data_IF_732238891250
#
_entry.id   IF_732238891250
#
_cell.length_a   1.000
_cell.length_b   1.000
_cell.length_c   1.000
_cell.angle_alpha   90.00
_cell.angle_beta   90.00
_cell.angle_gamma   90.00
#
_symmetry.space_group_name_H-M   'P 1'
#
loop_
_entity.id
_entity.type
_entity.pdbx_description
1 polymer ?
#
# COMPACT_ATOMS: atom_id res chain seq x y z
N UNK A 1 -3.67 12.35 0.52
CA UNK A 1 -5.04 11.22 0.52
C UNK A 1 -4.56 10.19 -0.01
N UNK A 2 -4.11 9.69 -0.80
CA UNK A 2 -3.63 8.62 -2.16
C UNK A 2 -2.63 8.12 -0.74
N UNK A 3 -1.69 9.12 -0.32
CA UNK A 3 -0.42 8.48 0.48
C UNK A 3 -1.13 7.90 1.83
N UNK A 4 -2.02 8.56 2.45
CA UNK A 4 -3.13 8.41 3.43
C UNK A 4 -3.78 6.98 3.40
N UNK A 5 -4.44 6.88 2.33
CA UNK A 5 -4.93 5.24 1.82
C UNK A 5 -3.67 4.42 1.63
N UNK A 6 -2.51 4.69 1.13
CA UNK A 6 -1.85 3.27 0.80
C UNK A 6 -1.25 3.42 2.06
N UNK A 7 -0.63 3.92 3.31
CA UNK A 7 -0.73 3.73 4.79
C UNK A 7 -1.57 3.53 5.44
N UNK A 8 -2.72 3.53 5.42
CA UNK A 8 -3.64 2.97 6.37
C UNK A 8 -3.79 1.04 5.59
N UNK A 9 -3.87 1.23 4.40
CA UNK A 9 -4.05 -0.41 3.97
C UNK A 9 -2.95 -0.96 4.47
N UNK A 10 -1.46 -0.21 4.33
CA UNK A 10 -0.47 -1.34 4.78
C UNK A 10 -0.54 -1.53 6.47
N UNK A 11 -0.73 -0.23 7.80
CA UNK A 11 -1.10 -0.14 9.12
C UNK A 11 -1.96 -1.25 9.21
N UNK A 12 -3.25 -1.16 8.66
CA UNK A 12 -4.39 -2.33 8.91
C UNK A 12 -4.36 -3.27 8.94
N UNK A 13 -3.19 -4.26 7.69
CA UNK A 13 -2.99 -4.97 7.87
C UNK A 13 -1.74 -6.06 8.84
N UNK A 14 -1.20 -4.95 9.18
CA UNK A 14 -0.24 -5.03 10.26
C UNK A 14 -0.94 -5.29 11.88
N UNK A 15 -1.65 -4.33 11.76
CA UNK A 15 -2.69 -4.23 12.97
C UNK A 15 -3.15 -5.35 13.55
N UNK A 16 -3.75 -5.55 12.05
CA UNK A 16 -4.87 -6.92 12.99
C UNK A 16 -3.96 -8.19 13.23
N UNK A 17 -2.76 -8.18 12.43
CA UNK A 17 -2.30 -9.65 12.81
C UNK A 17 -1.30 -9.44 14.22
N UNK A 18 -0.95 -8.16 14.66
CA UNK A 18 -0.45 -7.51 15.99
C UNK A 18 -1.33 -8.01 17.13
N UNK A 19 -2.96 -7.68 16.50
CA UNK A 19 -3.90 -8.17 17.43
C UNK A 19 -3.98 -9.27 18.03
N UNK A 20 -3.84 -10.16 16.86
CA UNK A 20 -4.00 -11.84 16.64
C UNK A 20 -2.84 -12.26 17.63
N UNK A 21 -1.61 -11.89 17.19
CA UNK A 21 -0.49 -12.09 18.36
C UNK A 21 -0.41 -11.51 20.19
N UNK A 22 -1.06 -10.13 20.25
CA UNK A 22 -1.27 -9.89 21.39
C UNK A 22 -2.29 -10.64 21.97
N UNK A 23 -3.47 -10.81 21.53
CA UNK A 23 -4.92 -11.65 21.96
C UNK A 23 -4.19 -13.00 22.26
N UNK A 24 -3.18 -13.63 21.91
CA UNK A 24 -2.52 -15.05 22.18
C UNK A 24 -3.33 -16.11 21.43
N UNK A 25 -4.01 -15.53 20.36
CA UNK A 25 -5.53 -16.21 19.53
C UNK A 25 -4.70 -17.13 18.65
N UNK A 26 -3.36 -17.01 18.83
CA UNK A 26 -2.51 -18.04 17.37
C UNK A 26 -2.81 -19.40 17.64
N UNK A 27 -2.95 -19.84 19.01
CA UNK A 27 -2.86 -21.17 19.16
C UNK A 27 -4.42 -21.71 18.56
N UNK A 28 -5.01 -21.13 18.92
CA UNK A 28 -6.60 -21.41 18.84
C UNK A 28 -6.89 -20.82 16.98
N UNK A 29 -6.23 -19.98 16.37
CA UNK A 29 -5.97 -20.34 14.76
C UNK A 29 -5.07 -21.46 14.04
N UNK A 30 -4.47 -21.74 14.42
CA UNK A 30 -3.80 -22.99 14.14
C UNK A 30 -4.58 -24.35 14.25
N UNK A 31 -4.97 -24.55 15.44
CA UNK A 31 -5.97 -25.59 15.82
C UNK A 31 -7.23 -25.32 14.60
N UNK A 32 -7.51 -24.54 14.30
CA UNK A 32 -9.17 -24.05 13.14
C UNK A 32 -9.05 -24.88 12.06
N UNK A 33 -9.89 -25.39 11.87
CA UNK A 33 -9.42 -25.94 10.51
C UNK A 33 -9.66 -25.41 9.31
N UNK A 34 -9.00 -23.98 9.21
CA UNK A 34 -9.05 -23.17 8.23
C UNK A 34 -7.68 -23.09 7.69
N UNK A 35 -8.13 -22.95 6.43
CA UNK A 35 -6.98 -22.95 5.03
C UNK A 35 -6.33 -21.72 5.28
N UNK A 36 -5.01 -21.73 4.68
CA UNK A 36 -4.02 -20.25 4.89
C UNK A 36 -4.52 -18.91 4.02
N UNK A 37 -5.27 -19.67 2.95
CA UNK A 37 -5.81 -18.75 1.82
C UNK A 37 -7.44 -17.59 2.50
N UNK A 38 -7.93 -18.56 3.12
CA UNK A 38 -8.95 -18.27 3.92
C UNK A 38 -8.67 -16.94 4.55
N UNK A 39 -7.66 -17.22 5.56
CA UNK A 39 -6.94 -16.08 6.95
C UNK A 39 -6.70 -14.90 5.92
N UNK A 40 -5.77 -14.83 4.96
CA UNK A 40 -5.22 -14.04 4.11
C UNK A 40 -6.46 -13.28 3.15
N UNK A 41 -7.38 -13.56 2.91
CA UNK A 41 -8.42 -13.41 2.29
C UNK A 41 -9.48 -12.21 3.27
N UNK A 42 -9.64 -13.30 4.52
CA UNK A 42 -10.01 -12.12 5.64
C UNK A 42 -9.66 -11.28 6.05
N UNK A 43 -8.28 -10.95 5.94
CA UNK A 43 -7.36 -10.23 6.61
C UNK A 43 -7.40 -9.25 5.42
N UNK A 44 -7.00 -9.32 4.05
CA UNK A 44 -7.10 -8.65 3.26
C UNK A 44 -8.92 -7.72 3.22
N UNK A 45 -10.00 -8.24 3.44
CA UNK A 45 -11.12 -7.92 3.03
C UNK A 45 -11.06 -6.88 4.41
N UNK A 46 -10.85 -7.23 6.02
CA UNK A 46 -11.13 -6.24 6.63
C UNK A 46 -10.34 -5.14 6.40
N UNK A 47 -9.12 -5.39 6.12
CA UNK A 47 -8.18 -4.04 5.69
C UNK A 47 -8.95 -2.70 4.78
N UNK A 48 -9.45 -3.94 3.70
CA UNK A 48 -9.84 -3.43 2.52
C UNK A 48 -11.57 -2.09 3.24
N UNK A 49 -12.18 -2.72 3.86
CA UNK A 49 -13.25 -1.66 5.15
C UNK A 49 -12.55 -1.05 5.99
N UNK A 50 -11.63 -1.55 6.79
CA UNK A 50 -10.85 -0.10 7.91
C UNK A 50 -10.06 0.73 7.07
N UNK A 51 -10.27 0.88 5.83
CA UNK A 51 -9.01 1.09 5.14
C UNK A 51 -9.79 2.89 4.47
N UNK A 52 -11.25 1.77 4.15
CA UNK A 52 -12.28 2.78 3.55
C UNK A 52 -13.25 3.71 4.38
N UNK A 53 -13.28 2.62 5.87
CA UNK A 53 -14.06 3.75 6.54
C UNK A 53 -13.17 4.73 6.94
N UNK A 54 -11.68 4.71 7.30
CA UNK A 54 -10.51 5.93 7.70
C UNK A 54 -10.47 6.78 6.50
N UNK A 55 -11.00 6.87 5.14
CA UNK A 55 -10.49 7.63 4.57
C UNK A 55 -11.77 8.76 3.66
N UNK A 56 -13.14 8.10 4.34
CA UNK A 56 -14.42 8.63 4.12
C UNK A 56 -14.31 10.38 5.14
N UNK A 57 -14.00 10.26 6.24
CA UNK A 57 -13.47 12.00 7.02
C UNK A 57 -12.57 11.86 5.97
N UNK A 58 -11.46 11.66 5.93
CA UNK A 58 -10.27 12.32 5.40
C UNK A 58 -11.16 13.25 3.75
N UNK A 59 -11.43 12.82 3.25
CA UNK A 59 -12.03 13.12 1.89
C UNK A 59 -12.89 14.64 2.42
N UNK A 60 -14.10 13.52 3.15
CA UNK A 60 -14.95 14.91 3.53
C UNK A 60 -14.60 16.18 4.10
N UNK A 61 -13.08 16.29 4.52
CA UNK A 61 -12.87 17.41 5.09
C UNK A 61 -12.20 18.03 4.16
N UNK A 62 -11.08 17.08 3.11
CA UNK A 62 -10.07 17.91 2.32
C UNK A 62 -10.94 18.74 1.33
N UNK A 63 -12.30 18.13 1.16
CA UNK A 63 -13.11 19.11 -0.32
C UNK A 63 -13.37 20.57 0.73
N UNK A 64 -14.10 20.90 1.63
CA UNK A 64 -14.00 22.10 1.78
C UNK A 64 -12.61 22.99 2.01
N UNK A 65 -12.09 22.40 2.74
CA UNK A 65 -10.63 22.87 2.98
C UNK A 65 -10.19 23.31 1.89
N UNK A 66 -9.96 22.20 0.82
CA UNK A 66 -8.84 22.63 -0.24
C UNK A 66 -9.62 22.98 -1.38
N UNK A 67 -10.91 22.37 -1.68
CA UNK A 67 -11.14 23.40 -2.75
C UNK A 67 -11.37 22.25 -3.84
N UNK A 68 -10.62 21.26 -3.68
CA UNK A 68 -10.34 20.13 -4.59
C UNK A 68 -11.29 19.06 -4.68
N UNK A 69 -11.78 18.73 -5.79
CA UNK A 69 -12.02 17.39 -5.77
C UNK A 69 -11.59 16.21 -6.65
N UNK A 70 -11.14 15.43 -5.41
CA UNK A 70 -10.47 13.82 -6.07
C UNK A 70 -11.19 13.43 -6.95
N UNK A 71 -12.51 13.31 -6.95
CA UNK A 71 -13.54 13.06 -8.11
C UNK A 71 -13.59 13.43 -9.44
N UNK A 72 -12.53 14.32 -9.56
CA UNK A 72 -12.27 14.90 -10.58
C UNK A 72 -11.75 14.17 -11.48
N UNK A 73 -10.58 13.21 -10.64
CA UNK A 73 -9.76 12.29 -11.62
C UNK A 73 -10.78 11.35 -12.45
N UNK A 74 -11.99 11.18 -12.00
CA UNK A 74 -12.81 9.96 -12.50
C UNK A 74 -12.16 8.89 -12.43
N UNK A 75 -12.17 7.77 -13.79
CA UNK A 75 -11.86 6.41 -13.64
C UNK A 75 -9.94 5.97 -13.26
N UNK A 76 -9.58 7.35 -13.84
CA UNK A 76 -8.26 7.29 -13.38
C UNK A 76 -7.89 6.95 -11.62
N UNK A 77 -9.24 7.92 -10.91
CA UNK A 77 -8.43 7.42 -9.52
C UNK A 77 -8.73 6.03 -9.15
N UNK A 78 -9.66 5.36 -9.65
CA UNK A 78 -9.86 4.17 -9.11
C UNK A 78 -8.78 3.10 -8.84
N UNK A 79 -8.19 3.26 -10.34
CA UNK A 79 -6.74 2.76 -10.79
C UNK A 79 -5.84 3.14 -9.67
N UNK A 80 -5.68 3.86 -9.58
CA UNK A 80 -4.57 4.64 -9.10
C UNK A 80 -5.16 4.23 -7.37
N UNK A 81 -5.77 4.00 -7.05
CA UNK A 81 -6.58 3.71 -5.52
C UNK A 81 -6.17 2.03 -5.81
N UNK A 82 -6.82 1.34 -6.46
CA UNK A 82 -6.43 0.14 -6.57
C UNK A 82 -5.21 -0.82 -6.30
N UNK A 83 -4.29 0.16 -7.29
CA UNK A 83 -2.78 0.00 -7.05
C UNK A 83 -2.07 0.09 -6.26
N UNK A 84 -2.52 1.58 -5.24
CA UNK A 84 -2.27 1.78 -3.91
C UNK A 84 -2.33 0.85 -3.03
N UNK A 85 -3.35 0.14 -3.04
CA UNK A 85 -4.35 -0.92 -2.08
C UNK A 85 -3.23 -2.40 -2.14
N UNK A 86 -3.42 -2.70 -3.58
CA UNK A 86 -2.34 -3.71 -3.51
C UNK A 86 -0.80 -3.42 -3.12
N UNK A 87 -0.18 -2.28 -3.19
CA UNK A 87 1.10 -2.53 -3.03
C UNK A 87 1.31 -1.69 -1.12
N UNK A 88 0.04 -1.62 -0.86
CA UNK A 88 -0.05 -1.19 1.07
C UNK A 88 -0.42 -2.66 1.21
N UNK A 89 -0.93 -3.76 0.79
CA UNK A 89 -1.62 -4.58 1.11
C UNK A 89 0.14 -5.92 1.01
N UNK A 90 1.05 -5.42 0.00
CA UNK A 90 2.11 -6.10 -0.02
C UNK A 90 3.12 -5.84 0.92
N UNK A 91 3.37 -4.53 1.26
CA UNK A 91 4.01 -4.17 2.51
C UNK A 91 3.89 -4.45 3.34
N UNK A 92 2.35 -4.69 3.54
CA UNK A 92 1.73 -5.49 5.10
C UNK A 92 2.05 -6.78 5.08
N UNK A 93 2.29 -7.47 3.86
CA UNK A 93 2.52 -9.05 3.75
C UNK A 93 3.99 -8.96 3.99
N UNK A 94 4.75 -8.38 3.97
CA UNK A 94 5.81 -8.17 4.00
C UNK A 94 6.46 -8.07 5.28
N UNK A 95 5.78 -7.09 6.08
CA UNK A 95 6.10 -6.75 7.51
C UNK A 95 5.91 -7.97 8.45
N UNK A 96 4.59 -8.50 7.99
CA UNK A 96 4.10 -9.61 8.65
C UNK A 96 4.72 -10.69 8.61
N UNK A 97 5.35 -10.75 7.37
CA UNK A 97 6.83 -12.33 7.25
C UNK A 97 7.40 -12.09 8.40
N UNK A 98 7.69 -10.33 8.73
CA UNK A 98 8.77 -10.44 9.32
C UNK A 98 8.81 -10.50 11.35
N UNK A 99 6.94 -9.90 11.45
CA UNK A 99 6.40 -10.21 12.46
C UNK A 99 6.52 -11.36 13.21
N UNK A 100 6.42 -12.57 12.02
CA UNK A 100 6.03 -13.96 12.44
C UNK A 100 7.50 -14.12 12.93
N UNK A 101 8.37 -13.80 12.32
CA UNK A 101 9.91 -14.39 12.36
C UNK A 101 10.60 -13.99 12.90
N UNK A 102 10.36 -12.77 13.28
CA UNK A 102 11.06 -12.06 14.53
C UNK A 102 10.64 -11.47 15.73
N UNK A 103 9.11 -11.30 15.89
CA UNK A 103 8.40 -11.17 17.09
C UNK A 103 7.62 -9.57 16.97
N UNK A 104 7.22 -8.96 18.12
CA UNK A 104 6.17 -7.92 17.85
C UNK A 104 7.22 -6.89 17.89
N UNK A 105 8.17 -7.11 18.08
CA UNK A 105 9.23 -5.85 18.27
C UNK A 105 9.60 -5.61 17.02
N UNK A 106 9.38 -6.01 15.64
CA UNK A 106 9.32 -5.76 14.25
C UNK A 106 8.38 -4.90 13.65
N UNK A 107 7.59 -4.26 14.87
CA UNK A 107 6.51 -3.72 14.49
C UNK A 107 7.16 -1.84 14.54
N UNK A 108 8.42 -1.99 14.95
CA UNK A 108 9.10 -0.75 14.75
C UNK A 108 9.56 -0.35 13.60
N UNK A 109 9.83 -1.21 12.53
CA UNK A 109 10.60 -1.58 11.02
C UNK A 109 9.51 -1.05 10.33
N UNK A 110 8.21 -1.39 10.77
CA UNK A 110 7.06 -1.99 9.80
C UNK A 110 6.50 -0.07 10.13
N UNK A 111 6.36 0.72 10.95
CA UNK A 111 6.46 1.88 10.92
C UNK A 111 7.28 2.75 10.30
N UNK A 112 9.06 2.20 10.47
CA UNK A 112 10.15 3.07 9.70
C UNK A 112 9.80 2.83 8.19
N UNK A 113 9.67 1.75 7.90
CA UNK A 113 9.34 1.54 6.60
C UNK A 113 8.50 2.54 5.63
N UNK A 114 7.25 2.49 6.26
CA UNK A 114 6.40 3.79 5.86
C UNK A 114 6.73 4.95 5.67
N UNK A 115 7.95 5.32 7.07
CA UNK A 115 8.11 6.85 6.77
C UNK A 115 9.29 6.43 5.83
N UNK A 116 9.82 5.66 6.00
CA UNK A 116 11.16 6.13 4.48
C UNK A 116 10.47 5.51 3.31
N UNK A 117 9.27 5.14 2.69
CA UNK A 117 8.23 4.88 1.84
C UNK A 117 8.10 6.02 1.12
N UNK A 118 7.86 7.32 2.07
CA UNK A 118 7.14 8.56 1.61
C UNK A 118 8.37 9.96 1.11
N UNK A 119 9.90 10.02 1.36
CA UNK A 119 10.40 10.52 0.72
C UNK A 119 11.08 10.04 -0.75
N UNK A 120 11.20 8.35 -0.74
CA UNK A 120 11.95 7.36 -1.61
C UNK A 120 10.40 7.26 -2.69
N UNK A 121 9.10 7.24 -2.35
CA UNK A 121 8.03 7.27 -3.10
C UNK A 121 7.98 8.65 -4.29
N UNK A 122 8.61 9.39 -3.96
CA UNK A 122 8.22 11.00 -4.79
C UNK A 122 7.20 11.67 -4.82
N UNK A 123 6.87 11.33 -3.09
CA UNK A 123 4.92 11.73 -2.78
C UNK A 123 4.70 13.56 -2.70
N UNK A 124 5.76 13.99 -2.31
CA UNK A 124 5.85 14.89 -1.82
C UNK A 124 6.54 15.99 -2.86
N UNK A 125 6.86 15.90 -4.12
CA UNK A 125 7.82 16.10 -4.71
C UNK A 125 8.19 15.33 -6.08
N UNK A 126 8.60 16.15 -7.00
CA UNK A 126 8.94 14.85 -8.63
C UNK A 126 10.41 14.61 -8.63
N UNK A 127 10.35 13.73 -9.01
CA UNK A 127 11.64 12.55 -9.29
C UNK A 127 12.84 13.16 -9.59
N UNK A 128 12.87 14.53 -10.20
CA UNK A 128 14.02 15.14 -10.90
C UNK A 128 14.61 15.88 -9.66
N UNK A 129 13.73 15.78 -8.50
CA UNK A 129 14.49 16.97 -7.17
C UNK A 129 15.61 16.14 -6.55
N UNK A 130 15.68 14.71 -6.90
CA UNK A 130 16.29 13.60 -6.08
C UNK A 130 17.74 13.35 -6.91
N UNK A 131 18.92 13.40 -5.93
CA UNK A 131 20.36 12.83 -6.58
C UNK A 131 20.10 12.01 -7.64
N UNK A 132 20.94 12.19 -8.60
CA UNK A 132 20.67 10.76 -9.60
C UNK A 132 20.87 9.33 -9.16
N UNK A 133 21.54 9.47 -8.34
CA UNK A 133 21.94 7.64 -7.26
C UNK A 133 20.29 7.35 -7.30
N UNK A 134 19.73 8.20 -5.91
CA UNK A 134 18.80 7.61 -5.25
C UNK A 134 17.10 7.52 -6.36
N UNK A 135 16.86 8.29 -7.78
CA UNK A 135 16.29 8.52 -8.55
C UNK A 135 16.49 7.01 -9.32
N UNK A 136 17.61 6.25 -9.23
CA UNK A 136 17.38 4.87 -10.39
C UNK A 136 16.88 4.05 -9.22
N UNK A 137 17.21 4.02 -7.70
CA UNK A 137 16.57 3.26 -7.13
C UNK A 137 15.17 3.56 -6.76
N UNK A 138 14.73 4.91 -6.51
CA UNK A 138 13.51 5.41 -6.88
C UNK A 138 12.53 4.87 -8.16
N UNK A 139 12.85 4.85 -9.46
CA UNK A 139 12.36 4.20 -10.27
C UNK A 139 11.60 2.63 -10.38
N UNK A 140 12.79 1.76 -9.65
CA UNK A 140 12.26 0.46 -9.61
C UNK A 140 10.95 0.70 -8.38
N UNK A 141 10.72 1.61 -7.67
CA UNK A 141 9.84 1.45 -6.80
C UNK A 141 8.02 1.77 -7.87
N UNK A 142 7.28 0.86 -7.40
CA UNK A 142 5.88 0.96 -8.56
C UNK A 142 4.95 1.95 -7.94
N UNK A 143 5.43 2.61 -6.24
CA UNK A 143 5.01 4.11 -5.93
C UNK A 143 5.10 5.40 -6.58
N UNK A 144 6.54 5.22 -6.61
CA UNK A 144 6.77 6.45 -7.37
C UNK A 144 5.96 6.55 -9.17
N UNK A 145 6.35 5.75 -10.03
CA UNK A 145 4.75 5.90 -11.16
C UNK A 145 3.37 6.09 -10.58
N UNK A 146 2.82 5.83 -9.65
CA UNK A 146 2.02 6.24 -9.57
C UNK A 146 1.66 7.62 -8.99
N UNK A 147 2.19 8.33 -8.65
CA UNK A 147 2.51 9.49 -7.95
C UNK A 147 3.03 10.60 -9.00
N UNK A 148 3.34 9.91 -10.13
CA UNK A 148 3.93 11.05 -10.99
C UNK A 148 2.88 10.59 -11.96
N UNK A 149 2.12 9.95 -12.24
CA UNK A 149 1.06 10.12 -13.30
C UNK A 149 0.11 10.40 -12.53
N UNK A 150 -0.51 10.39 -10.94
CA UNK A 150 -1.02 10.96 -10.20
C UNK A 150 -1.27 12.29 -10.92
N UNK A 151 0.47 12.82 -10.84
CA UNK A 151 0.71 14.38 -10.91
C UNK A 151 0.68 15.01 -12.67
N UNK A 152 1.05 14.10 -13.40
CA UNK A 152 0.40 14.86 -14.80
C UNK A 152 -0.84 14.46 -15.06
N UNK A 153 -1.76 14.02 -14.76
CA UNK A 153 -2.95 14.09 -14.35
C UNK A 153 -3.46 15.05 -14.08
N UNK A 154 -2.99 15.59 -12.81
CA UNK A 154 -3.82 17.10 -12.28
C UNK A 154 -3.37 18.01 -12.45
N UNK A 155 -1.83 17.91 -13.49
CA UNK A 155 -0.96 19.22 -13.94
C UNK A 155 -1.28 19.29 -15.44
N UNK A 156 -1.46 18.44 -16.10
CA UNK A 156 -1.42 18.26 -17.76
C UNK A 156 -2.90 17.70 -18.16
N UNK A 157 -3.57 17.08 -17.53
CA UNK A 157 -4.48 16.90 -17.88
C UNK A 157 -4.67 15.77 -18.86
N UNK A 158 -3.41 14.87 -19.03
CA UNK A 158 -3.03 13.91 -20.18
C UNK A 158 -3.31 12.70 -19.47
N UNK A 159 -3.70 11.68 -19.33
CA UNK A 159 -3.65 10.33 -18.94
C UNK A 159 -2.99 9.43 -19.67
N UNK A 160 -1.77 8.83 -18.89
CA UNK A 160 -1.01 7.85 -19.77
C UNK A 160 -1.31 6.70 -19.43
N UNK A 161 -1.76 5.76 -19.73
CA UNK A 161 -2.40 4.75 -19.41
C UNK A 161 -1.66 3.14 -19.77
N UNK A 162 -0.43 3.66 -20.37
CA UNK A 162 0.86 2.83 -20.24
C UNK A 162 1.63 2.57 -18.69
N UNK A 163 1.65 3.75 -18.43
CA UNK A 163 2.23 4.49 -17.27
C UNK A 163 2.22 3.43 -16.06
N UNK A 164 0.32 3.58 -15.84
CA UNK A 164 -0.35 3.07 -15.01
C UNK A 164 -0.54 1.59 -15.05
N UNK A 165 -0.64 1.20 -16.35
CA UNK A 165 0.01 -0.51 -16.90
C UNK A 165 1.26 -0.90 -16.63
N UNK A 166 2.40 -0.22 -16.25
CA UNK A 166 3.43 -0.35 -16.22
C UNK A 166 3.82 -0.67 -14.92
N UNK A 167 3.27 0.22 -14.00
CA UNK A 167 3.06 0.09 -12.23
C UNK A 167 2.35 -0.90 -11.88
N UNK A 168 1.46 -1.44 -12.65
CA UNK A 168 0.52 -2.70 -12.05
C UNK A 168 1.33 -3.91 -12.65
N UNK A 169 1.86 -4.12 -14.18
CA UNK A 169 3.00 -5.08 -14.20
C UNK A 169 4.18 -4.99 -12.97
N UNK A 170 4.61 -4.07 -12.78
CA UNK A 170 5.87 -4.19 -12.14
C UNK A 170 5.62 -4.70 -11.12
N UNK A 171 4.28 -4.49 -10.38
CA UNK A 171 3.91 -4.82 -8.88
C UNK A 171 3.51 -6.55 -9.23
N UNK A 172 2.56 -7.04 -10.41
CA UNK A 172 1.98 -8.23 -10.06
C UNK A 172 3.44 -8.86 -10.36
N UNK A 173 4.65 -8.59 -11.44
CA UNK A 173 5.89 -9.59 -11.03
C UNK A 173 6.41 -9.80 -9.66
N UNK A 174 6.70 -8.89 -8.65
CA UNK A 174 6.95 -8.45 -7.43
C UNK A 174 6.13 -9.72 -6.59
N UNK A 175 4.74 -9.29 -6.35
CA UNK A 175 3.68 -10.09 -5.66
C UNK A 175 4.32 -11.76 -6.41
N UNK A 176 4.06 -12.07 -7.64
CA UNK A 176 4.43 -13.70 -8.35
C UNK A 176 6.12 -13.88 -7.10
N UNK A 177 6.99 -13.22 -7.41
CA UNK A 177 8.07 -13.35 -7.26
C UNK A 177 7.83 -14.47 -5.62
N UNK A 178 7.10 -13.53 -4.81
CA UNK A 178 6.73 -13.21 -3.24
C UNK A 178 6.15 -14.40 -2.79
N UNK A 179 5.11 -15.05 -3.42
CA UNK A 179 4.52 -16.73 -3.74
C UNK A 179 4.99 -17.55 -4.31
N UNK A 180 5.94 -17.69 -4.81
CA UNK A 180 6.61 -18.73 -5.66
C UNK A 180 7.32 -20.02 -4.50
N UNK A 181 8.43 -19.02 -3.32
CA UNK A 181 9.05 -19.44 -2.24
C UNK A 181 7.74 -20.76 -1.45
N UNK A 182 6.49 -20.95 -1.26
CA UNK A 182 5.94 -21.26 -0.73
C UNK A 182 4.72 -22.57 -1.19
N UNK A 183 5.96 -23.31 -2.29
CA UNK A 183 5.74 -24.71 -3.18
C UNK A 183 6.57 -25.48 -2.78
N UNK A 184 6.59 -25.53 -2.13
CA UNK A 184 7.43 -26.68 -1.58
C UNK A 184 6.71 -27.50 -0.36
#
# INVERSE_FOLDING_TARGET
ILYDFLFRSSISYNMMFLEEIWSRNFTNLFIAPIKLKEIICALTLTAIIRTLIGMVPAVLIAIPLFGVSIFKLGIPLLLLLISLYIFGVTLGLLVTSGLIRFGPSFENIAWASLFFLAPLGCIYYPIEILPQWLQMIAKFLPLVHIFEEMRNILINNLINYNQLFISFFIFFSSLRLHLLPYRX
#
